data_IF_132004172574
#
_entry.id   IF_132004172574
#
_cell.length_a   1.000
_cell.length_b   1.000
_cell.length_c   1.000
_cell.angle_alpha   90.00
_cell.angle_beta   90.00
_cell.angle_gamma   90.00
#
_symmetry.space_group_name_H-M   'P 1'
#
loop_
_entity.id
_entity.type
_entity.pdbx_description
1 polymer ?
#
# COMPACT_ATOMS: atom_id res chain seq x y z
N UNK A 1 8.00 7.56 -4.97
CA UNK A 1 7.80 7.96 -3.61
C UNK A 1 9.18 9.12 -3.73
N UNK A 2 9.30 10.21 -2.84
CA UNK A 2 10.19 11.17 -2.94
C UNK A 2 10.83 10.93 -1.92
N UNK A 3 12.08 10.99 -1.72
CA UNK A 3 12.93 10.74 -0.90
C UNK A 3 13.04 10.51 0.65
N UNK A 4 13.14 10.50 1.57
CA UNK A 4 12.76 11.19 3.07
C UNK A 4 13.82 12.10 3.24
N UNK A 5 14.72 12.43 2.35
CA UNK A 5 15.21 13.39 2.04
C UNK A 5 15.01 14.81 1.77
N UNK A 6 13.94 14.89 1.18
CA UNK A 6 13.00 16.66 1.18
C UNK A 6 12.33 16.89 2.53
N UNK A 7 12.12 15.92 3.26
CA UNK A 7 11.04 15.98 4.50
C UNK A 7 11.85 15.92 5.66
N UNK A 8 13.01 16.25 5.78
CA UNK A 8 14.27 16.54 6.74
C UNK A 8 13.82 17.91 6.75
N UNK A 9 13.58 18.30 6.32
CA UNK A 9 13.32 20.36 6.01
C UNK A 9 12.59 20.71 7.05
N UNK A 10 11.71 19.96 8.18
CA UNK A 10 11.06 19.75 9.22
C UNK A 10 10.92 19.17 10.22
N UNK A 11 11.99 19.28 10.68
CA UNK A 11 12.99 17.87 11.74
C UNK A 11 11.56 18.00 12.67
N UNK A 12 10.84 18.81 13.21
CA UNK A 12 9.69 18.51 14.24
C UNK A 12 8.96 17.40 14.01
N UNK A 13 8.62 16.98 12.59
CA UNK A 13 7.71 16.26 12.39
C UNK A 13 8.50 14.56 11.19
N UNK A 14 9.63 15.26 11.54
CA UNK A 14 10.61 13.95 10.61
C UNK A 14 10.28 12.53 11.15
N UNK A 15 9.98 12.39 12.47
CA UNK A 15 10.07 10.99 13.39
C UNK A 15 8.70 9.91 12.77
N UNK A 16 7.77 11.04 13.16
CA UNK A 16 6.09 10.88 12.92
C UNK A 16 6.37 10.42 11.06
N UNK A 17 6.93 10.84 10.49
CA UNK A 17 6.77 10.69 9.02
C UNK A 17 7.64 9.46 8.68
N UNK A 18 8.66 9.30 9.08
CA UNK A 18 9.49 7.61 9.05
C UNK A 18 8.71 6.41 9.41
N UNK A 19 7.99 7.00 10.86
CA UNK A 19 7.27 5.61 11.06
C UNK A 19 5.94 5.31 9.91
N UNK A 20 5.36 6.36 9.51
CA UNK A 20 4.81 6.46 8.47
C UNK A 20 4.77 6.03 7.52
N UNK A 21 6.02 6.24 7.13
CA UNK A 21 6.97 5.49 5.87
C UNK A 21 6.79 3.38 6.11
N UNK A 22 7.46 3.71 7.44
CA UNK A 22 7.84 1.81 7.69
C UNK A 22 6.52 1.30 7.83
N UNK A 23 5.58 1.83 8.18
CA UNK A 23 4.21 1.79 7.89
C UNK A 23 3.69 0.93 6.73
N UNK A 24 4.11 2.17 6.00
CA UNK A 24 3.10 2.38 4.70
C UNK A 24 4.20 0.86 4.21
N UNK A 25 5.34 0.82 4.18
CA UNK A 25 6.16 -0.28 3.35
C UNK A 25 5.40 -1.49 3.92
N UNK A 26 5.31 -2.05 5.50
CA UNK A 26 5.02 -3.07 5.98
C UNK A 26 3.82 -3.60 5.62
N UNK A 27 2.46 -2.42 5.49
CA UNK A 27 1.26 -2.60 4.75
C UNK A 27 1.11 -2.85 3.12
N UNK A 28 2.20 -2.88 2.45
CA UNK A 28 2.95 -2.96 0.97
C UNK A 28 3.24 -4.68 1.13
N UNK A 29 4.23 -4.79 1.68
CA UNK A 29 4.38 -6.37 1.90
C UNK A 29 3.37 -7.16 2.14
N UNK A 30 2.47 -6.71 3.02
CA UNK A 30 1.39 -7.79 3.74
C UNK A 30 0.68 -7.91 2.23
N UNK A 31 0.28 -6.82 1.47
CA UNK A 31 -0.91 -6.96 0.42
C UNK A 31 -0.14 -8.14 -0.45
N UNK A 32 1.48 -7.87 -0.85
CA UNK A 32 2.24 -8.52 -1.75
C UNK A 32 2.21 -9.92 -1.14
N UNK A 33 2.53 -10.30 -0.38
CA UNK A 33 2.36 -12.14 0.53
C UNK A 33 1.05 -12.23 0.32
N UNK A 34 -0.28 -11.56 0.38
CA UNK A 34 -1.67 -12.29 -0.34
C UNK A 34 -1.64 -12.28 -1.54
N UNK A 35 -1.54 -11.52 -2.17
CA UNK A 35 -1.31 -11.64 -3.52
C UNK A 35 -0.44 -12.71 -4.14
N UNK A 36 0.51 -12.74 -3.55
CA UNK A 36 1.44 -14.26 -4.20
C UNK A 36 0.94 -15.46 -3.28
N UNK A 37 0.09 -15.67 -1.98
CA UNK A 37 -0.67 -16.74 -2.10
C UNK A 37 -1.81 -16.89 -2.60
N UNK A 38 -2.64 -16.30 -3.30
CA UNK A 38 -3.65 -16.41 -4.56
C UNK A 38 -2.78 -17.00 -5.64
N UNK A 39 -1.68 -16.24 -6.07
CA UNK A 39 -1.49 -16.52 -7.53
C UNK A 39 -1.13 -17.93 -7.18
N UNK A 40 -0.01 -18.09 -6.41
CA UNK A 40 1.36 -19.65 -6.22
C UNK A 40 0.32 -20.72 -5.74
N UNK A 41 -0.22 -20.57 -4.40
CA UNK A 41 -0.61 -21.17 -3.59
C UNK A 41 -2.32 -21.93 -4.09
N UNK A 42 -3.18 -20.82 -4.86
CA UNK A 42 -4.25 -21.19 -4.82
C UNK A 42 -4.35 -21.37 -6.43
N UNK A 43 -4.10 -20.47 -6.94
CA UNK A 43 -4.35 -20.66 -8.78
C UNK A 43 -3.35 -21.70 -9.42
N UNK A 44 -2.08 -21.71 -9.26
CA UNK A 44 -1.08 -22.84 -9.83
C UNK A 44 -1.41 -23.52 -9.64
N UNK A 45 -1.86 -24.17 -8.18
CA UNK A 45 -1.92 -25.50 -8.00
C UNK A 45 -3.45 -26.09 -8.32
N UNK A 46 -4.52 -25.19 -8.39
CA UNK A 46 -5.89 -25.12 -8.94
C UNK A 46 -5.86 -25.17 -10.66
N UNK A 47 -5.14 -24.89 -11.26
CA UNK A 47 -4.50 -25.14 -12.42
C UNK A 47 -3.88 -26.36 -13.03
N UNK A 48 -2.81 -26.55 -12.12
CA UNK A 48 -2.28 -27.61 -12.65
C UNK A 48 -3.36 -28.60 -12.18
N UNK A 49 -4.16 -28.92 -11.12
CA UNK A 49 -5.22 -29.98 -10.86
C UNK A 49 -6.44 -29.99 -12.15
N UNK A 50 -6.78 -28.79 -12.96
CA UNK A 50 -7.72 -28.70 -14.12
C UNK A 50 -7.24 -29.42 -15.34
N UNK A 51 -5.26 -28.89 -15.49
CA UNK A 51 -5.12 -29.74 -16.81
C UNK A 51 -4.79 -31.07 -16.61
N UNK A 52 -4.85 -31.47 -15.52
CA UNK A 52 -4.46 -33.24 -15.37
C UNK A 52 -5.81 -33.76 -15.82
N UNK A 53 -7.27 -33.14 -14.89
CA UNK A 53 -8.91 -33.45 -14.91
C UNK A 53 -9.00 -33.59 -16.53
N UNK A 54 -8.55 -32.48 -17.30
CA UNK A 54 -8.78 -32.27 -18.77
C UNK A 54 -8.04 -33.10 -19.55
N UNK A 55 -7.15 -33.50 -19.11
CA UNK A 55 -6.35 -34.57 -19.78
C UNK A 55 -6.85 -35.74 -19.81
N UNK A 56 -7.76 -36.90 -18.72
CA UNK A 56 -8.22 -37.86 -18.49
C UNK A 56 -9.49 -37.71 -19.05
N UNK A 57 -10.34 -36.32 -19.51
CA UNK A 57 -11.53 -36.15 -19.65
C UNK A 57 -11.63 -37.45 -21.21
N UNK A 58 -13.07 -37.59 -21.49
CA UNK A 58 -13.30 -38.41 -22.66
C UNK A 58 -14.52 -37.86 -23.21
N UNK A 59 -15.18 -36.79 -22.86
CA UNK A 59 -16.48 -36.41 -22.73
C UNK A 59 -16.37 -35.01 -22.39
N UNK A 60 -17.51 -34.13 -22.38
CA UNK A 60 -17.90 -32.61 -22.87
C UNK A 60 -18.03 -33.22 -21.64
N UNK A 61 -19.22 -33.55 -20.95
CA UNK A 61 -19.24 -33.43 -19.29
C UNK A 61 -18.50 -34.02 -18.33
N UNK A 62 -17.77 -35.11 -18.25
CA UNK A 62 -16.15 -34.41 -17.60
C UNK A 62 -15.36 -33.35 -17.73
N UNK A 63 -14.97 -32.62 -18.51
CA UNK A 63 -14.63 -31.29 -18.94
C UNK A 63 -15.77 -30.39 -18.35
N UNK A 64 -16.64 -30.20 -18.29
CA UNK A 64 -17.47 -29.48 -17.37
C UNK A 64 -17.11 -29.81 -16.23
N UNK A 65 -17.86 -30.90 -15.69
CA UNK A 65 -17.35 -30.86 -14.15
C UNK A 65 -15.84 -30.76 -13.65
N UNK A 66 -14.98 -31.19 -14.13
CA UNK A 66 -13.09 -31.07 -13.80
C UNK A 66 -13.68 -29.29 -13.76
N UNK A 67 -14.25 -28.45 -14.46
CA UNK A 67 -14.29 -27.16 -14.84
C UNK A 67 -14.81 -26.48 -13.40
N UNK A 68 -15.90 -26.78 -12.96
CA UNK A 68 -16.79 -27.03 -11.94
C UNK A 68 -16.37 -26.87 -10.77
N UNK A 69 -15.75 -28.09 -10.61
CA UNK A 69 -14.71 -28.35 -9.65
C UNK A 69 -13.52 -27.49 -9.21
N UNK A 70 -12.87 -27.32 -9.94
CA UNK A 70 -11.98 -26.43 -10.06
C UNK A 70 -12.11 -24.60 -9.88
N UNK A 71 -13.05 -24.54 -10.12
CA UNK A 71 -14.25 -23.23 -9.73
C UNK A 71 -14.30 -23.28 -8.29
N UNK A 72 -15.10 -24.62 -7.87
CA UNK A 72 -15.40 -24.38 -6.20
C UNK A 72 -14.23 -24.86 -5.56
N UNK A 73 -13.31 -25.01 -5.97
CA UNK A 73 -12.05 -25.18 -5.17
C UNK A 73 -11.23 -23.72 -4.84
N UNK A 74 -11.07 -23.17 -6.28
CA UNK A 74 -10.61 -22.04 -5.76
C UNK A 74 -11.42 -20.64 -5.02
N UNK A 75 -13.08 -20.89 -5.06
CA UNK A 75 -13.50 -20.45 -4.27
C UNK A 75 -13.67 -20.43 -3.06
N UNK A 76 -13.64 -21.74 -2.03
CA UNK A 76 -13.50 -21.72 -1.10
C UNK A 76 -12.38 -21.87 -0.74
N UNK A 77 -10.92 -22.17 -1.24
CA UNK A 77 -9.67 -21.48 -1.07
C UNK A 77 -9.53 -20.30 -0.45
N UNK A 78 -9.99 -19.05 -1.41
CA UNK A 78 -10.22 -18.11 -1.47
C UNK A 78 -11.24 -17.01 -0.44
N UNK A 79 -12.04 -18.52 0.43
CA UNK A 79 -13.07 -18.21 1.47
C UNK A 79 -13.85 -17.97 0.95
N UNK A 80 -13.90 -17.74 -0.37
CA UNK A 80 -15.67 -16.78 -0.76
C UNK A 80 -16.70 -17.87 -1.42
N UNK A 81 -16.85 -18.96 -0.55
CA UNK A 81 -17.63 -19.85 -0.95
C UNK A 81 -18.67 -19.90 -0.10
N UNK A 82 -19.32 -18.86 0.51
CA UNK A 82 -20.43 -18.39 1.26
C UNK A 82 -20.64 -19.03 2.79
N UNK A 83 -19.88 -20.08 2.93
CA UNK A 83 -19.99 -20.73 4.46
C UNK A 83 -19.49 -19.65 5.37
N UNK A 84 -20.35 -19.79 6.19
CA UNK A 84 -20.11 -18.67 7.62
C UNK A 84 -18.94 -18.75 8.78
N UNK A 85 -17.91 -19.85 8.49
CA UNK A 85 -16.60 -20.01 8.80
C UNK A 85 -15.44 -19.20 7.96
N UNK A 86 -16.29 -20.05 6.87
CA UNK A 86 -15.20 -19.43 5.82
C UNK A 86 -14.77 -17.82 5.51
N UNK A 87 -16.41 -17.22 6.05
CA UNK A 87 -16.62 -15.58 5.76
C UNK A 87 -16.28 -14.58 6.83
N UNK A 88 -15.28 -15.40 7.36
CA UNK A 88 -14.71 -14.35 9.20
C UNK A 88 -13.30 -14.04 8.47
N UNK A 89 -12.85 -14.84 8.27
CA UNK A 89 -11.61 -14.31 7.37
C UNK A 89 -11.42 -13.57 6.45
N UNK A 90 -12.19 -13.76 5.39
CA UNK A 90 -12.45 -12.87 4.00
C UNK A 90 -13.10 -11.08 4.76
N UNK A 91 -13.94 -11.67 5.89
CA UNK A 91 -14.52 -10.21 6.93
C UNK A 91 -13.09 -9.36 7.38
N UNK A 92 -12.34 -10.07 7.82
CA UNK A 92 -11.08 -9.64 8.61
C UNK A 92 -10.32 -9.13 7.76
N UNK A 93 -9.68 -9.98 6.30
CA UNK A 93 -9.02 -9.43 5.20
C UNK A 93 -9.48 -8.05 4.62
N UNK A 94 -10.90 -8.05 4.40
CA UNK A 94 -11.90 -7.05 3.60
C UNK A 94 -11.29 -5.73 4.70
N UNK A 95 -11.50 -5.98 6.24
CA UNK A 95 -11.37 -4.89 7.06
C UNK A 95 -10.02 -4.43 7.21
N UNK A 96 -8.63 -5.00 6.89
CA UNK A 96 -7.51 -4.70 6.63
C UNK A 96 -7.34 -4.04 5.59
N UNK A 97 -7.62 -4.25 4.09
CA UNK A 97 -7.64 -3.76 3.27
C UNK A 97 -8.16 -2.24 3.14
N UNK A 98 -9.34 -1.93 3.51
CA UNK A 98 -9.97 -0.72 3.61
C UNK A 98 -9.42 -0.08 4.94
N UNK A 99 -8.94 -0.44 6.24
CA UNK A 99 -7.90 -0.24 6.30
C UNK A 99 -6.41 0.32 5.97
N UNK A 100 -6.02 -0.48 5.14
CA UNK A 100 -4.50 -0.37 4.05
C UNK A 100 -4.94 1.39 3.51
N UNK A 101 -6.42 1.25 2.99
CA UNK A 101 -6.51 2.11 1.54
C UNK A 101 -6.67 3.14 2.24
N UNK A 102 -7.74 3.77 3.40
CA UNK A 102 -7.88 4.75 4.16
C UNK A 102 -6.48 5.30 4.92
N UNK A 103 -5.42 4.27 5.28
CA UNK A 103 -4.45 4.93 5.91
C UNK A 103 -3.57 5.54 4.76
N UNK A 104 -3.40 5.00 3.35
CA UNK A 104 -3.23 5.20 1.80
C UNK A 104 -3.74 6.56 2.16
N UNK A 105 -4.96 7.20 2.05
CA UNK A 105 -5.44 8.45 1.68
C UNK A 105 -5.20 9.40 2.89
N UNK A 106 -4.87 9.46 4.53
CA UNK A 106 -4.42 10.18 5.38
C UNK A 106 -2.94 10.27 5.04
N UNK A 107 -1.86 9.40 4.43
CA UNK A 107 -0.76 9.51 4.30
C UNK A 107 -0.71 10.39 3.25
N UNK A 108 -1.65 10.13 2.01
CA UNK A 108 -1.14 10.90 0.86
C UNK A 108 -1.92 12.55 1.25
N UNK A 109 -2.87 12.65 2.03
CA UNK A 109 -2.90 13.99 2.75
C UNK A 109 -2.37 14.57 3.80
N UNK A 110 -1.17 13.94 4.48
CA UNK A 110 -0.25 14.86 5.41
C UNK A 110 0.97 14.57 4.53
N UNK A 111 1.15 14.32 3.59
CA UNK A 111 2.85 14.46 2.30
C UNK A 111 2.26 16.03 1.48
N UNK A 112 0.59 15.99 0.95
CA UNK A 112 0.67 17.41 0.40
C UNK A 112 0.33 18.99 1.44
N UNK A 113 -0.23 18.26 3.24
CA UNK A 113 0.22 19.66 4.13
C UNK A 113 1.96 19.51 4.13
N UNK A 114 2.55 18.72 4.34
CA UNK A 114 3.93 19.03 4.28
C UNK A 114 4.63 19.38 2.88
N UNK A 115 4.51 19.14 2.22
CA UNK A 115 4.65 20.63 0.83
C UNK A 115 4.62 21.19 0.79
N UNK A 116 3.47 21.35 1.11
CA UNK A 116 2.63 22.71 1.13
C UNK A 116 3.43 23.46 2.54
N UNK A 117 3.42 23.76 3.46
CA UNK A 117 4.76 23.83 4.34
C UNK A 117 6.01 24.17 4.40
N UNK A 118 6.49 22.64 3.36
CA UNK A 118 7.66 23.37 3.05
C UNK A 118 8.05 24.80 2.02
N UNK A 119 7.16 24.48 1.12
CA UNK A 119 7.03 25.21 0.03
C UNK A 119 6.91 26.96 0.56
N UNK A 120 6.05 26.60 1.56
CA UNK A 120 5.46 28.43 2.45
C UNK A 120 6.81 29.03 3.15
N UNK A 121 7.97 27.19 3.79
CA UNK A 121 9.21 28.22 4.38
C UNK A 121 10.01 28.72 3.71
N UNK A 122 10.06 28.63 2.57
CA UNK A 122 11.38 28.98 1.24
C UNK A 122 11.47 30.69 1.47
N UNK A 123 10.15 31.02 1.35
CA UNK A 123 10.23 32.54 1.26
C UNK A 123 10.61 33.55 2.22
N UNK A 124 10.17 32.79 3.31
CA UNK A 124 10.38 33.66 4.59
C UNK A 124 11.58 32.97 5.31
N UNK A 125 12.68 31.92 4.68
CA UNK A 125 13.67 31.94 5.08
C UNK A 125 14.72 32.81 4.07
N UNK A 126 14.37 33.12 3.07
CA UNK A 126 15.06 33.98 2.02
C UNK A 126 14.42 35.76 2.75
N UNK A 127 13.36 35.88 3.08
CA UNK A 127 13.37 37.29 3.66
C UNK A 127 14.11 37.70 4.99
N UNK A 128 13.91 36.40 5.72
CA UNK A 128 15.19 36.42 7.14
C UNK A 128 16.49 37.03 6.66
N UNK A 129 17.26 36.58 5.46
CA UNK A 129 18.58 36.78 5.39
C UNK A 129 18.75 37.61 4.52
N UNK A 130 17.45 38.30 4.15
CA UNK A 130 17.99 39.61 3.70
C UNK A 130 17.71 40.80 4.26
N UNK A 131 17.10 40.40 5.62
CA UNK A 131 17.01 40.92 6.86
C UNK A 131 18.06 41.35 7.76
N UNK A 132 18.69 40.75 8.12
CA UNK A 132 20.12 40.32 8.71
C UNK A 132 21.20 41.01 7.76
N UNK A 133 21.27 41.06 6.66
CA UNK A 133 22.22 41.70 5.90
C UNK A 133 22.70 43.15 6.11
N UNK A 134 21.06 43.40 6.11
CA UNK A 134 20.98 44.92 6.07
C UNK A 134 20.75 45.70 7.45
N UNK A 135 20.86 44.75 8.52
CA UNK A 135 20.93 45.47 9.59
C UNK A 135 22.04 45.34 9.82
N UNK A 136 23.51 44.54 9.22
CA UNK A 136 24.58 44.61 10.00
C UNK A 136 25.91 45.38 8.62
N UNK A 137 24.84 46.38 7.55
CA UNK A 137 25.72 47.50 7.11
C UNK A 137 25.44 48.87 7.06
N UNK A 138 24.73 48.94 8.56
CA UNK A 138 25.15 50.53 8.71
C UNK A 138 26.27 50.70 9.02
N UNK A 139 27.03 52.01 8.32
CA UNK A 139 28.20 52.46 7.99
C UNK A 139 28.33 52.91 9.79
N UNK A 140 29.62 52.46 10.31
CA UNK A 140 30.24 53.01 11.79
C UNK A 140 30.46 54.44 11.06
N UNK A 141 29.75 55.46 12.14
CA UNK A 141 29.76 56.88 11.47
C UNK A 141 30.64 56.81 13.08
N UNK A 142 31.74 58.11 12.31
CA UNK A 142 32.61 58.49 13.05
C UNK A 142 34.22 57.72 13.74
#
# INVERSE_FOLDING_TARGET
MKSSREFTAIPEISDMIHTCFTMSNEMTKFVQSVNYYIMFEVLECSWSDLLNKLMDAKDLEQILEAHDDSLLKILTRLHLDGHETSQELAKQLRCIFDLILNFGSIIQCLIQCVENEIKARKPYQQQQRHGTYTKNVEPVRR
#
